data_IF_827217474720
#
_entry.id   IF_827217474720
#
_cell.length_a   1.000
_cell.length_b   1.000
_cell.length_c   1.000
_cell.angle_alpha   90.00
_cell.angle_beta   90.00
_cell.angle_gamma   90.00
#
_symmetry.space_group_name_H-M   'P 1'
#
loop_
_entity.id
_entity.type
_entity.pdbx_description
1 polymer ?
#
# COMPACT_ATOMS: atom_id res chain seq x y z
N UNK A 1 7.64 17.74 1.25
CA UNK A 1 6.76 18.10 2.46
C UNK A 1 6.26 16.30 2.76
N UNK A 2 7.12 16.14 3.95
CA UNK A 2 7.00 14.77 4.43
C UNK A 2 5.47 14.55 5.53
N UNK A 3 4.73 15.52 5.52
CA UNK A 3 3.47 15.63 6.31
C UNK A 3 2.45 14.32 5.13
N UNK A 4 2.64 13.80 4.03
CA UNK A 4 1.42 13.17 3.31
C UNK A 4 1.77 11.52 3.62
N UNK A 5 2.74 11.50 4.48
CA UNK A 5 2.91 9.77 4.30
C UNK A 5 2.13 8.90 6.09
N UNK A 6 1.33 10.26 6.70
CA UNK A 6 0.52 9.55 7.81
C UNK A 6 -0.87 9.34 7.12
N UNK A 7 -1.03 9.41 5.82
CA UNK A 7 -2.52 8.90 5.35
C UNK A 7 -1.91 8.02 4.59
N UNK A 8 -2.65 6.52 4.85
CA UNK A 8 -2.45 5.79 3.60
C UNK A 8 -3.59 5.55 2.58
N UNK A 9 -4.68 6.37 3.22
CA UNK A 9 -5.60 6.47 1.96
C UNK A 9 -5.14 7.59 0.91
N UNK A 10 -4.43 8.22 1.29
CA UNK A 10 -4.30 9.23 0.32
C UNK A 10 -2.95 8.83 -0.35
N UNK A 11 -1.74 8.48 0.00
CA UNK A 11 -1.40 7.91 -0.15
C UNK A 11 -1.79 6.79 -2.11
N UNK A 12 -2.53 5.82 -1.33
CA UNK A 12 -2.72 5.14 -2.43
C UNK A 12 -4.28 5.45 -3.39
N UNK A 13 -4.74 6.88 -2.85
CA UNK A 13 -4.99 7.22 -3.98
C UNK A 13 -4.24 8.58 -5.44
N UNK A 14 -3.40 8.48 -4.67
CA UNK A 14 -2.05 9.54 -5.41
C UNK A 14 -1.92 8.23 -6.65
N UNK A 15 -1.37 7.10 -5.88
CA UNK A 15 -0.74 5.89 -6.71
C UNK A 15 -1.97 5.12 -7.61
N UNK A 16 -3.11 5.63 -7.67
CA UNK A 16 -4.46 5.00 -8.30
C UNK A 16 -4.40 3.54 -7.95
N UNK A 17 -4.20 3.25 -6.73
CA UNK A 17 -4.40 1.90 -5.54
C UNK A 17 -5.34 1.93 -4.40
N UNK A 18 -6.42 3.01 -4.95
CA UNK A 18 -7.23 3.05 -3.83
C UNK A 18 -8.65 2.29 -3.41
N UNK A 19 -8.43 1.24 -4.24
CA UNK A 19 -8.97 -0.07 -4.27
C UNK A 19 -8.47 -0.68 -3.64
N UNK A 20 -7.36 -1.02 -2.94
CA UNK A 20 -6.93 -1.86 -1.73
C UNK A 20 -6.63 -0.87 -0.19
N UNK A 21 -7.41 0.50 -0.03
CA UNK A 21 -7.64 1.11 0.60
C UNK A 21 -8.12 0.54 1.97
N UNK A 22 -9.37 -0.71 1.55
CA UNK A 22 -9.80 -1.34 2.58
C UNK A 22 -8.97 -3.00 3.12
N UNK A 23 -8.17 -3.69 2.10
CA UNK A 23 -7.04 -4.31 2.46
C UNK A 23 -6.35 -3.95 2.97
N UNK A 24 -5.66 -2.64 3.22
CA UNK A 24 -4.55 -2.16 3.67
C UNK A 24 -4.68 -1.31 4.76
N UNK A 25 -6.33 -1.04 5.38
CA UNK A 25 -6.42 0.07 6.49
C UNK A 25 -6.23 -0.68 7.82
N UNK A 26 -5.60 -1.73 8.03
CA UNK A 26 -5.71 -2.42 9.17
C UNK A 26 -3.87 -2.34 9.61
N UNK A 27 -3.10 -1.47 8.54
CA UNK A 27 -1.90 -1.44 8.34
C UNK A 27 -1.41 0.38 8.67
N UNK A 28 -0.70 0.39 9.86
CA UNK A 28 0.16 1.55 10.07
C UNK A 28 1.59 1.44 8.33
N UNK A 29 1.66 3.15 8.31
CA UNK A 29 3.00 3.92 7.53
C UNK A 29 4.49 2.62 7.73
N UNK A 30 4.41 2.55 8.72
CA UNK A 30 5.99 1.76 9.32
C UNK A 30 5.46 0.35 9.01
N UNK A 31 4.25 -0.57 9.04
CA UNK A 31 4.15 -1.65 8.94
C UNK A 31 4.12 -1.59 7.43
N UNK A 32 3.45 -0.59 6.30
CA UNK A 32 3.32 -0.97 5.42
C UNK A 32 4.97 -0.96 4.35
N UNK A 33 5.65 -0.30 4.92
CA UNK A 33 7.11 0.01 4.50
C UNK A 33 7.72 -1.78 4.77
N UNK A 34 7.48 -2.69 5.43
CA UNK A 34 8.41 -3.95 6.23
C UNK A 34 7.23 -5.20 5.05
N UNK A 35 6.13 -4.61 4.04
CA UNK A 35 5.57 -5.60 3.73
C UNK A 35 6.23 -6.47 2.63
N UNK A 36 6.08 -7.86 2.19
CA UNK A 36 6.62 -8.59 0.91
C UNK A 36 5.63 -8.78 -0.38
N UNK A 37 5.69 -9.11 -0.97
CA UNK A 37 4.81 -9.65 -2.09
C UNK A 37 4.21 -10.49 -1.78
N UNK A 38 4.79 -11.41 -1.41
CA UNK A 38 3.48 -12.26 -0.57
C UNK A 38 2.30 -12.05 0.67
N UNK A 39 3.16 -11.12 1.36
CA UNK A 39 2.24 -10.66 2.42
C UNK A 39 0.92 -9.31 1.67
N UNK A 40 1.36 -8.76 0.77
CA UNK A 40 1.01 -8.07 0.07
C UNK A 40 -0.40 -9.06 -0.71
N UNK A 41 0.07 -10.27 -1.44
CA UNK A 41 -0.81 -11.51 -1.98
C UNK A 41 -2.38 -11.83 -0.87
N UNK A 42 -1.49 -12.33 0.47
CA UNK A 42 -2.02 -12.67 1.55
C UNK A 42 -3.55 -11.33 1.74
N UNK A 43 -3.37 -10.46 1.93
CA UNK A 43 -3.99 -9.51 1.97
C UNK A 43 -5.17 -9.11 1.09
N UNK A 44 -4.65 -9.49 -0.12
CA UNK A 44 -5.64 -9.60 -1.46
C UNK A 44 -5.74 -8.69 -2.26
N UNK A 45 -4.24 -7.74 -2.40
CA UNK A 45 -3.60 -7.60 -3.31
C UNK A 45 -3.15 -8.27 -4.70
N UNK A 46 -3.95 -9.07 -5.40
CA UNK A 46 -3.57 -10.26 -6.59
C UNK A 46 -3.21 -9.62 -7.74
N UNK A 47 -3.59 -8.84 -7.89
CA UNK A 47 -2.54 -7.36 -8.99
C UNK A 47 -1.13 -7.82 -9.02
N UNK A 48 0.00 -8.41 -9.28
CA UNK A 48 0.86 -8.12 -9.34
C UNK A 48 1.84 -7.16 -9.95
N UNK A 49 1.60 -6.23 -10.54
CA UNK A 49 1.45 -4.98 -10.89
C UNK A 49 1.12 -4.38 -9.96
N UNK A 50 0.11 -4.14 -9.50
CA UNK A 50 -0.21 -3.31 -8.16
C UNK A 50 1.11 -3.63 -6.91
N UNK A 51 1.20 -4.98 -6.53
CA UNK A 51 2.20 -5.38 -5.43
C UNK A 51 3.71 -4.42 -6.15
N UNK A 52 3.75 -4.38 -7.32
CA UNK A 52 5.28 -3.93 -8.00
C UNK A 52 5.58 -2.67 -7.59
N UNK A 53 4.45 -1.84 -7.87
CA UNK A 53 4.23 -0.46 -7.52
C UNK A 53 3.89 -0.03 -6.25
N UNK A 54 3.58 -0.64 -5.39
CA UNK A 54 3.25 -0.72 -4.07
C UNK A 54 4.55 -0.75 -3.53
N UNK A 55 5.61 -1.51 -3.48
CA UNK A 55 7.04 -1.91 -3.31
C UNK A 55 7.95 -1.08 -4.21
N UNK A 56 8.10 -0.46 -5.22
CA UNK A 56 8.50 0.63 -5.56
C UNK A 56 8.64 2.27 -5.15
N UNK A 57 7.00 2.54 -4.34
CA UNK A 57 6.51 3.37 -4.19
C UNK A 57 7.42 4.11 -2.90
N UNK A 58 8.19 2.79 -2.14
CA UNK A 58 8.72 3.06 -0.83
C UNK A 58 9.66 3.52 -1.15
#
# INVERSE_FOLDING_TARGET
DYSLVKDIPAWLRSQRLHKYTDNLKDLNYKQMLKLTDEELESRGVNATGARRKMLKSF
#
